data_IF_478012877859
#
_entry.id   IF_478012877859
#
_cell.length_a   1.000
_cell.length_b   1.000
_cell.length_c   1.000
_cell.angle_alpha   90.00
_cell.angle_beta   90.00
_cell.angle_gamma   90.00
#
_symmetry.space_group_name_H-M   'P 1'
#
loop_
_entity.id
_entity.type
_entity.pdbx_description
1 polymer ?
#
# COMPACT_ATOMS: atom_id res chain seq x y z
N UNK A 1 -9.94 18.49 5.83
CA UNK A 1 -9.42 17.10 4.92
C UNK A 1 -10.29 16.29 5.15
N UNK A 2 -10.62 15.08 4.33
CA UNK A 2 -11.30 13.78 4.80
C UNK A 2 -10.95 12.71 4.76
N UNK A 3 -9.84 12.24 5.61
CA UNK A 3 -9.74 10.68 5.78
C UNK A 3 -9.99 9.53 5.13
N UNK A 4 -11.40 9.84 4.98
CA UNK A 4 -11.93 8.53 3.78
C UNK A 4 -11.70 8.77 2.38
N UNK A 5 -11.74 10.12 2.28
CA UNK A 5 -11.44 10.37 0.67
C UNK A 5 -9.76 10.04 0.32
N UNK A 6 -9.10 9.74 1.51
CA UNK A 6 -7.39 9.79 1.28
C UNK A 6 -7.43 8.46 1.51
N UNK A 7 -8.26 7.28 2.28
CA UNK A 7 -8.32 6.19 2.08
C UNK A 7 -8.66 5.66 1.20
N UNK A 8 -9.61 5.43 0.48
CA UNK A 8 -10.30 5.31 -0.82
C UNK A 8 -9.17 5.64 -2.19
N UNK A 9 -8.22 7.13 -2.09
CA UNK A 9 -8.25 7.08 -2.87
C UNK A 9 -6.64 6.07 -2.85
N UNK A 10 -6.01 6.22 -1.91
CA UNK A 10 -4.68 5.12 -1.33
C UNK A 10 -4.78 3.71 -1.84
N UNK A 11 -6.05 3.32 -1.71
CA UNK A 11 -6.60 1.79 -2.12
C UNK A 11 -6.82 1.30 -3.09
N UNK A 12 -7.70 2.54 -4.07
CA UNK A 12 -7.76 2.11 -5.32
C UNK A 12 -6.51 2.33 -6.52
N UNK A 13 -5.42 2.95 -5.88
CA UNK A 13 -4.00 3.07 -6.68
C UNK A 13 -3.82 1.52 -6.15
N UNK A 14 -3.51 1.54 -4.91
CA UNK A 14 -3.12 0.04 -4.69
C UNK A 14 -3.26 -1.16 -5.18
N UNK A 15 -4.83 -1.14 -5.78
CA UNK A 15 -5.52 -2.14 -6.42
C UNK A 15 -5.17 -2.27 -8.05
N UNK A 16 -4.44 -1.05 -8.56
CA UNK A 16 -3.85 -1.17 -9.74
C UNK A 16 -2.65 -1.92 -9.41
N UNK A 17 -1.62 -1.98 -8.77
CA UNK A 17 -0.38 -2.40 -8.14
C UNK A 17 -0.76 -4.38 -7.82
N UNK A 18 -1.70 -4.69 -7.04
CA UNK A 18 -2.52 -5.69 -6.94
C UNK A 18 -2.98 -6.61 -8.40
N UNK A 19 -3.44 -5.73 -9.15
CA UNK A 19 -3.73 -6.48 -10.43
C UNK A 19 -2.63 -6.80 -10.76
N UNK A 20 -1.41 -5.93 -11.13
CA UNK A 20 0.08 -6.35 -11.78
C UNK A 20 0.56 -7.44 -10.91
N UNK A 21 0.22 -7.90 -9.68
CA UNK A 21 0.78 -8.74 -9.19
C UNK A 21 0.09 -9.88 -9.62
N UNK A 22 -0.76 -10.07 -9.22
CA UNK A 22 -1.99 -11.23 -9.54
C UNK A 22 -1.68 -11.60 -11.00
N UNK A 23 -1.71 -10.80 -12.51
CA UNK A 23 -1.71 -10.56 -13.96
C UNK A 23 -0.26 -11.73 -13.60
N UNK A 24 0.76 -11.14 -13.10
CA UNK A 24 2.52 -11.91 -13.13
C UNK A 24 2.21 -12.93 -12.53
N UNK A 25 2.59 -12.98 -11.73
CA UNK A 25 1.86 -14.67 -10.73
C UNK A 25 0.89 -15.57 -11.68
N UNK A 26 -0.11 -15.19 -11.97
CA UNK A 26 -1.13 -16.05 -13.08
C UNK A 26 -0.23 -16.08 -14.34
N UNK A 27 0.10 -15.54 -14.64
CA UNK A 27 1.26 -15.49 -15.76
C UNK A 27 2.67 -16.44 -15.86
N UNK A 28 2.92 -16.47 -14.51
CA UNK A 28 4.38 -17.34 -14.08
C UNK A 28 3.92 -18.55 -14.12
N UNK A 29 2.11 -18.89 -13.25
CA UNK A 29 1.64 -19.83 -13.12
C UNK A 29 1.27 -21.08 -14.55
N UNK A 30 1.27 -20.48 -16.05
CA UNK A 30 1.27 -20.67 -16.83
C UNK A 30 2.75 -21.55 -17.00
N UNK A 31 3.83 -21.31 -16.90
CA UNK A 31 5.23 -21.63 -17.05
C UNK A 31 5.16 -23.10 -16.44
N UNK A 32 4.21 -23.35 -15.49
CA UNK A 32 4.36 -24.61 -14.89
C UNK A 32 2.85 -25.54 -14.97
N UNK A 33 2.36 -25.88 -15.99
CA UNK A 33 1.18 -26.44 -16.19
C UNK A 33 1.24 -28.10 -15.69
N UNK A 34 0.55 -28.47 -15.21
CA UNK A 34 -0.38 -29.63 -14.51
C UNK A 34 -0.29 -30.79 -16.20
N UNK A 35 0.40 -31.93 -15.85
CA UNK A 35 0.89 -32.47 -16.65
C UNK A 35 0.31 -34.00 -16.71
N UNK A 36 -0.35 -34.46 -17.81
CA UNK A 36 -1.55 -35.75 -17.65
C UNK A 36 -0.35 -37.08 -17.63
N UNK A 37 0.37 -36.94 -17.92
CA UNK A 37 1.50 -38.31 -18.24
C UNK A 37 2.88 -37.59 -17.92
N UNK A 38 3.13 -38.18 -16.35
CA UNK A 38 4.03 -37.61 -15.61
C UNK A 38 5.61 -38.63 -15.89
N UNK A 39 5.49 -39.89 -17.06
CA UNK A 39 6.87 -39.99 -17.75
C UNK A 39 7.31 -39.38 -18.56
N UNK A 40 6.27 -38.36 -19.06
CA UNK A 40 6.77 -37.60 -20.45
C UNK A 40 8.26 -36.20 -19.71
N UNK A 41 8.35 -36.08 -18.67
CA UNK A 41 9.51 -35.80 -17.93
C UNK A 41 10.46 -36.65 -17.75
N UNK A 42 11.02 -35.72 -18.61
CA UNK A 42 12.65 -36.37 -19.02
C UNK A 42 13.87 -36.33 -17.80
N UNK A 43 14.41 -35.80 -17.64
CA UNK A 43 15.01 -35.60 -16.50
C UNK A 43 15.31 -34.42 -16.20
N UNK A 44 15.89 -34.43 -14.28
CA UNK A 44 15.65 -33.39 -13.89
C UNK A 44 16.45 -32.26 -14.17
N UNK A 45 18.15 -32.50 -15.17
CA UNK A 45 18.80 -31.62 -15.93
C UNK A 45 18.25 -31.23 -17.08
N UNK A 46 17.34 -32.04 -17.93
CA UNK A 46 17.07 -31.42 -18.97
C UNK A 46 15.97 -30.25 -18.88
N UNK A 47 14.86 -30.76 -17.94
CA UNK A 47 13.78 -29.96 -17.23
C UNK A 47 14.34 -28.60 -16.95
N UNK A 48 15.35 -28.34 -15.85
CA UNK A 48 15.87 -27.05 -14.94
C UNK A 48 16.42 -26.02 -16.75
N UNK A 49 17.25 -26.96 -17.52
CA UNK A 49 17.71 -25.96 -18.17
C UNK A 49 16.49 -25.05 -19.44
N UNK A 50 15.90 -26.57 -19.59
CA UNK A 50 14.50 -25.52 -20.88
C UNK A 50 13.76 -24.66 -19.87
N UNK A 51 13.42 -24.77 -18.67
CA UNK A 51 12.95 -23.95 -17.72
C UNK A 51 13.66 -22.89 -17.59
N UNK A 52 14.78 -23.03 -17.42
CA UNK A 52 16.05 -21.34 -17.31
C UNK A 52 16.00 -20.72 -18.61
N UNK A 53 15.77 -21.65 -19.98
CA UNK A 53 16.12 -20.79 -21.25
C UNK A 53 14.82 -19.70 -21.31
N UNK A 54 13.98 -20.38 -20.49
CA UNK A 54 12.57 -19.30 -20.83
C UNK A 54 12.40 -17.85 -19.88
N UNK A 55 13.62 -18.20 -19.17
CA UNK A 55 14.03 -16.50 -18.35
C UNK A 55 13.59 -15.49 -18.98
N UNK A 56 14.21 -15.49 -20.20
CA UNK A 56 14.29 -13.99 -21.31
C UNK A 56 12.59 -13.78 -21.41
N UNK A 57 11.97 -14.74 -21.78
CA UNK A 57 10.69 -14.76 -22.35
C UNK A 57 9.47 -14.36 -20.68
N UNK A 58 9.81 -14.91 -19.73
CA UNK A 58 8.90 -14.32 -18.36
C UNK A 58 9.39 -13.07 -18.35
N UNK A 59 10.99 -12.40 -18.13
CA UNK A 59 10.54 -11.53 -17.97
C UNK A 59 10.65 -10.58 -19.30
N UNK A 60 10.59 -10.71 -20.28
CA UNK A 60 9.49 -9.34 -21.52
C UNK A 60 7.99 -9.72 -21.05
N UNK A 61 7.48 -10.76 -20.83
CA UNK A 61 5.90 -10.77 -20.49
C UNK A 61 5.66 -10.15 -19.20
N UNK A 62 6.68 -10.10 -18.59
CA UNK A 62 6.58 -9.14 -16.89
C UNK A 62 6.66 -7.91 -16.93
N UNK A 63 7.75 -7.36 -17.66
CA UNK A 63 8.03 -5.92 -18.40
C UNK A 63 6.73 -5.25 -19.01
N UNK A 64 6.26 -5.92 -19.65
CA UNK A 64 5.00 -5.68 -20.78
C UNK A 64 3.73 -5.24 -19.52
N UNK A 65 3.40 -6.23 -18.83
CA UNK A 65 2.34 -6.33 -17.77
C UNK A 65 2.76 -4.98 -17.28
N UNK A 66 3.57 -4.81 -16.72
CA UNK A 66 4.26 -3.47 -15.99
C UNK A 66 3.83 -2.14 -16.39
N UNK A 67 4.14 -1.99 -17.96
CA UNK A 67 4.34 -0.88 -18.80
C UNK A 67 2.76 -0.89 -19.12
N UNK A 68 1.94 -1.98 -19.21
CA UNK A 68 0.68 -1.64 -20.16
C UNK A 68 -0.40 -1.51 -18.88
N UNK A 69 -0.05 -1.69 -17.51
CA UNK A 69 -0.41 -1.52 -16.23
C UNK A 69 -0.22 0.44 -15.84
N UNK A 70 0.94 0.52 -15.68
CA UNK A 70 1.27 1.32 -15.12
C UNK A 70 1.37 2.75 -15.65
N UNK A 71 1.07 3.08 -16.98
CA UNK A 71 1.37 3.71 -17.83
C UNK A 71 0.95 5.58 -17.38
N UNK A 72 -0.03 5.08 -16.08
CA UNK A 72 -0.54 6.36 -16.11
C UNK A 72 -0.54 6.96 -14.40
N UNK A 73 0.45 5.73 -14.05
CA UNK A 73 0.79 6.13 -12.39
C UNK A 73 1.18 7.86 -12.12
N UNK A 74 2.25 8.31 -12.94
CA UNK A 74 2.83 9.32 -12.66
C UNK A 74 1.68 10.80 -12.18
N UNK A 75 0.48 10.44 -13.76
CA UNK A 75 -0.40 11.21 -13.82
C UNK A 75 -1.53 11.01 -12.38
N UNK A 76 -1.89 9.88 -11.76
CA UNK A 76 -2.61 9.47 -11.17
C UNK A 76 -1.97 10.41 -10.17
N UNK A 77 -0.84 9.68 -9.16
CA UNK A 77 -0.29 10.06 -8.19
C UNK A 77 -0.39 11.81 -8.47
N UNK A 78 0.10 12.57 -9.04
CA UNK A 78 -0.11 14.15 -9.46
C UNK A 78 -1.43 14.86 -8.87
N UNK A 79 -2.75 14.26 -9.47
CA UNK A 79 -3.81 14.63 -9.06
C UNK A 79 -4.35 14.54 -7.89
N UNK A 80 -4.04 12.86 -7.56
CA UNK A 80 -4.23 12.38 -6.12
C UNK A 80 -4.05 13.32 -5.03
N UNK A 81 -2.57 14.13 -4.90
CA UNK A 81 -1.89 15.00 -4.32
C UNK A 81 -2.83 16.32 -4.59
N UNK A 82 -2.48 16.84 -5.44
CA UNK A 82 -3.49 17.96 -6.15
C UNK A 82 -4.92 17.77 -5.03
N UNK A 83 -5.42 17.33 -5.46
CA UNK A 83 -6.81 17.00 -4.67
C UNK A 83 -6.80 16.46 -2.92
N UNK A 84 -6.08 16.34 -2.80
CA UNK A 84 -5.61 15.82 -0.77
C UNK A 84 -5.58 17.63 -0.59
N UNK A 85 -4.57 18.29 -1.06
CA UNK A 85 -4.33 19.90 -0.86
C UNK A 85 -5.39 20.42 -0.77
N UNK A 86 -6.47 20.43 -2.04
CA UNK A 86 -7.39 21.20 -1.67
C UNK A 86 -9.03 20.66 -0.71
N UNK A 87 -8.77 18.96 -0.87
CA UNK A 87 -9.94 18.73 0.33
C UNK A 87 -9.13 19.50 1.91
N UNK A 88 -7.70 19.21 1.70
CA UNK A 88 -7.36 19.74 3.24
C UNK A 88 -7.80 21.19 3.32
N UNK A 89 -7.77 22.47 2.73
CA UNK A 89 -7.84 23.39 2.94
C UNK A 89 -9.44 23.76 2.62
N UNK A 90 -10.18 23.21 1.68
CA UNK A 90 -11.79 23.57 1.93
C UNK A 90 -12.27 23.93 3.51
N UNK A 91 -11.70 23.20 4.71
CA UNK A 91 -12.24 23.33 5.56
C UNK A 91 -11.81 24.26 6.97
N UNK A 92 -10.67 24.23 6.61
CA UNK A 92 -9.71 25.43 7.05
C UNK A 92 -9.28 26.86 7.30
N UNK A 93 -9.39 27.16 5.78
CA UNK A 93 -9.55 28.38 4.87
C UNK A 93 -10.62 29.42 5.35
N UNK A 94 -12.08 29.00 5.12
CA UNK A 94 -12.92 29.52 5.72
C UNK A 94 -12.47 29.97 7.34
N UNK A 95 -12.11 29.67 8.15
CA UNK A 95 -12.21 29.81 9.56
C UNK A 95 -10.71 30.36 9.69
N UNK A 96 -9.57 30.15 9.03
CA UNK A 96 -8.57 31.49 8.81
C UNK A 96 -9.03 32.99 8.51
N UNK A 97 -9.98 32.68 7.28
CA UNK A 97 -10.21 34.25 6.61
C UNK A 97 -11.41 34.85 8.03
N UNK A 98 -12.19 34.30 8.37
CA UNK A 98 -12.95 34.72 9.15
C UNK A 98 -12.56 35.51 10.75
N UNK A 99 -11.19 34.62 11.00
CA UNK A 99 -10.33 34.93 12.33
C UNK A 99 -9.59 36.58 11.69
N UNK A 100 -8.75 36.76 10.58
CA UNK A 100 -8.35 38.00 9.77
C UNK A 100 -9.53 38.57 9.85
N UNK A 101 -10.61 38.77 9.35
CA UNK A 101 -11.88 39.78 8.63
C UNK A 101 -12.25 40.30 11.20
N UNK A 102 -11.83 39.41 11.93
CA UNK A 102 -12.23 39.76 12.94
C UNK A 102 -10.78 40.49 14.17
N UNK A 103 -9.70 40.41 12.89
CA UNK A 103 -8.61 41.19 13.69
C UNK A 103 -7.66 40.34 14.42
N UNK A 104 -8.19 38.86 14.63
CA UNK A 104 -7.61 38.10 15.19
C UNK A 104 -6.13 37.54 14.94
N UNK A 105 -5.74 37.42 13.67
CA UNK A 105 -4.51 37.07 12.84
C UNK A 105 -4.35 38.39 12.21
N UNK A 106 -3.32 37.73 11.34
CA UNK A 106 -2.13 39.04 10.64
C UNK A 106 -2.95 39.58 9.36
N UNK A 107 -3.62 41.00 10.00
CA UNK A 107 -4.11 41.85 8.68
C UNK A 107 -5.84 41.66 8.17
N UNK A 108 -6.42 42.36 8.85
CA UNK A 108 -7.79 42.25 7.33
C UNK A 108 -7.64 42.75 6.53
N UNK A 109 -7.52 41.79 5.46
CA UNK A 109 -7.61 42.38 3.89
C UNK A 109 -6.69 40.94 3.04
N UNK A 110 -5.92 40.79 3.93
CA UNK A 110 -4.51 39.80 3.45
C UNK A 110 -5.53 38.62 3.06
N UNK A 111 -5.45 38.47 1.80
CA UNK A 111 -6.20 37.33 0.90
C UNK A 111 -4.86 36.16 0.68
N UNK A 112 -4.13 35.00 1.01
CA UNK A 112 -3.03 34.63 0.41
C UNK A 112 -3.89 34.16 -0.88
N UNK A 113 -2.64 34.46 -1.73
CA UNK A 113 -2.97 33.17 -3.32
C UNK A 113 -3.52 32.17 -2.82
N UNK A 114 -4.03 31.40 -3.79
CA UNK A 114 -5.10 29.86 -3.10
C UNK A 114 -3.75 28.68 -3.51
N UNK A 115 -2.95 29.00 -4.03
CA UNK A 115 -1.71 27.94 -4.04
C UNK A 115 -0.08 29.16 -3.81
N UNK A 116 0.46 28.90 -2.64
CA UNK A 116 1.31 29.56 -2.42
C UNK A 116 2.66 28.70 -3.25
N UNK A 117 3.99 29.67 -3.00
CA UNK A 117 5.21 28.47 -3.32
C UNK A 117 5.80 27.97 -2.43
N UNK A 118 5.60 28.19 -0.90
CA UNK A 118 5.71 26.90 0.05
C UNK A 118 4.87 25.68 -0.04
N UNK A 119 3.62 25.95 -0.35
CA UNK A 119 2.86 24.97 -0.50
C UNK A 119 3.15 24.19 -2.04
N UNK A 120 3.75 24.86 -3.22
CA UNK A 120 3.97 24.07 -4.19
C UNK A 120 5.44 23.72 -4.03
N UNK A 121 6.26 24.04 -3.27
CA UNK A 121 7.35 23.34 -2.75
C UNK A 121 7.36 21.73 -1.96
N UNK A 122 6.73 22.42 -1.10
CA UNK A 122 6.09 20.91 -0.48
C UNK A 122 5.18 19.83 -1.67
N UNK A 123 4.57 20.07 -2.30
CA UNK A 123 3.74 19.50 -3.23
C UNK A 123 5.02 18.78 -3.97
N UNK A 124 5.63 19.42 -4.62
CA UNK A 124 6.78 18.97 -5.11
C UNK A 124 7.34 17.61 -5.01
N UNK A 125 8.44 18.04 -3.47
CA UNK A 125 8.97 17.40 -2.31
C UNK A 125 8.16 16.21 -2.41
N UNK A 126 7.12 16.04 -2.04
CA UNK A 126 6.17 15.28 -1.46
C UNK A 126 5.54 13.95 -2.87
N UNK A 127 5.66 14.71 -4.01
CA UNK A 127 5.64 13.93 -5.15
C UNK A 127 7.04 13.28 -5.95
N UNK A 128 7.63 13.47 -6.01
CA UNK A 128 9.14 13.17 -6.33
C UNK A 128 9.59 11.90 -5.07
N UNK A 129 9.51 12.39 -3.80
CA UNK A 129 9.63 10.90 -3.04
C UNK A 129 8.52 10.23 -3.71
N UNK A 130 7.60 10.18 -3.56
CA UNK A 130 6.32 9.07 -4.48
C UNK A 130 6.79 8.28 -5.30
N UNK A 131 7.04 9.36 -6.59
CA UNK A 131 7.51 8.85 -7.65
C UNK A 131 8.73 7.69 -7.59
N UNK A 132 9.58 7.98 -7.15
CA UNK A 132 11.02 7.69 -6.76
C UNK A 132 10.53 6.14 -6.39
N UNK A 133 9.86 6.40 -5.47
CA UNK A 133 9.34 5.13 -4.47
C UNK A 133 8.38 4.21 -5.41
N UNK A 134 7.31 4.30 -6.33
CA UNK A 134 6.71 3.51 -7.47
C UNK A 134 7.34 3.36 -8.58
N UNK A 135 8.62 4.04 -9.12
CA UNK A 135 9.33 3.48 -9.34
C UNK A 135 10.39 2.27 -9.30
N UNK A 136 10.88 2.14 -7.65
CA UNK A 136 11.05 1.45 -6.82
C UNK A 136 10.75 0.19 -6.81
N UNK A 137 9.54 0.53 -6.78
CA UNK A 137 8.11 -0.82 -6.54
C UNK A 137 8.45 -1.77 -8.16
N UNK A 138 8.61 -0.85 -8.92
CA UNK A 138 8.13 -1.40 -10.26
C UNK A 138 9.60 -2.69 -10.80
N UNK A 139 10.59 -1.95 -9.93
CA UNK A 139 12.14 -2.83 -10.59
C UNK A 139 11.66 -4.38 -9.62
N UNK A 140 11.79 -3.60 -8.15
CA UNK A 140 11.71 -4.79 -6.83
C UNK A 140 10.76 -5.87 -7.42
N UNK A 141 9.04 -5.54 -8.40
CA UNK A 141 8.46 -6.66 -8.34
C UNK A 141 8.91 -7.28 -10.39
N UNK A 142 9.62 -6.80 -10.90
CA UNK A 142 10.09 -7.36 -11.96
C UNK A 142 11.41 -8.45 -11.68
N UNK A 143 12.60 -8.22 -10.53
CA UNK A 143 13.29 -8.77 -9.46
C UNK A 143 13.13 -9.83 -9.00
N UNK A 144 11.82 -9.67 -8.47
CA UNK A 144 11.22 -10.62 -7.58
C UNK A 144 10.40 -11.58 -8.21
N UNK A 145 9.88 -11.47 -9.37
CA UNK A 145 9.61 -12.58 -10.43
C UNK A 145 10.49 -13.50 -11.14
N UNK A 146 11.89 -12.33 -11.56
CA UNK A 146 12.55 -14.04 -12.02
C UNK A 146 13.18 -14.69 -10.57
N UNK A 147 13.35 -14.10 -9.97
CA UNK A 147 13.85 -14.39 -8.41
C UNK A 147 12.51 -16.12 -8.28
N UNK A 148 11.55 -15.68 -7.92
CA UNK A 148 10.47 -16.71 -7.74
C UNK A 148 10.31 -18.00 -8.67
N UNK A 149 9.84 -17.00 -10.07
CA UNK A 149 10.69 -18.10 -10.95
C UNK A 149 11.87 -19.11 -11.21
N UNK A 150 13.10 -18.45 -11.02
CA UNK A 150 13.96 -19.72 -10.41
C UNK A 150 13.93 -20.51 -9.57
N UNK A 151 13.39 -19.63 -8.12
CA UNK A 151 13.29 -20.81 -7.16
C UNK A 151 12.45 -22.19 -7.38
N UNK A 152 10.96 -21.46 -7.99
CA UNK A 152 9.96 -22.72 -8.76
C UNK A 152 10.89 -23.72 -8.95
N UNK A 153 11.25 -23.45 -10.20
CA UNK A 153 11.96 -24.17 -11.50
C UNK A 153 13.72 -25.14 -10.43
N UNK A 154 13.94 -24.36 -9.44
CA UNK A 154 14.59 -25.29 -8.50
C UNK A 154 14.22 -25.92 -8.03
N UNK A 155 13.13 -25.92 -7.29
CA UNK A 155 12.28 -26.50 -6.23
C UNK A 155 11.77 -28.10 -7.25
N UNK A 156 11.30 -27.67 -8.25
CA UNK A 156 10.12 -28.69 -9.20
C UNK A 156 11.83 -29.89 -9.25
N UNK A 157 12.74 -29.25 -10.23
CA UNK A 157 14.11 -29.94 -10.62
C UNK A 157 14.45 -30.71 -9.41
N UNK A 158 14.71 -30.30 -7.96
CA UNK A 158 14.92 -31.00 -7.61
C UNK A 158 14.29 -32.55 -6.81
N UNK A 159 12.99 -32.24 -6.63
CA UNK A 159 11.71 -33.29 -7.08
C UNK A 159 11.85 -34.24 -7.66
N UNK A 160 11.81 -34.18 -9.28
CA UNK A 160 12.04 -34.93 -10.20
C UNK A 160 13.48 -35.46 -9.93
N UNK A 161 14.04 -34.87 -9.44
CA UNK A 161 15.97 -35.92 -9.28
C UNK A 161 15.68 -36.84 -7.78
N UNK A 162 14.86 -36.44 -7.01
CA UNK A 162 14.96 -37.00 -6.20
C UNK A 162 13.96 -38.60 -6.42
N UNK A 163 13.13 -38.46 -7.41
CA UNK A 163 12.28 -39.42 -7.87
C UNK A 163 12.74 -40.35 -8.99
N UNK A 164 13.34 -40.00 -9.57
CA UNK A 164 14.66 -40.15 -10.80
C UNK A 164 15.54 -41.03 -9.58
N UNK A 165 15.69 -40.65 -8.65
CA UNK A 165 16.95 -41.51 -8.01
C UNK A 165 16.63 -42.97 -7.06
N UNK A 166 15.14 -43.17 -6.92
CA UNK A 166 14.65 -43.95 -5.78
C UNK A 166 13.80 -45.03 -6.88
N UNK A 167 13.78 -44.87 -8.52
CA UNK A 167 13.38 -45.09 -9.89
C UNK A 167 14.36 -45.90 -10.57
N UNK A 168 15.79 -45.89 -10.25
CA UNK A 168 17.36 -46.50 -10.68
C UNK A 168 17.65 -47.59 -9.46
N UNK A 169 16.81 -47.12 -8.01
CA UNK A 169 17.39 -48.00 -7.53
C UNK A 169 16.70 -49.62 -7.59
N UNK A 170 17.34 -50.51 -7.63
CA UNK A 170 17.48 -51.60 -8.24
C UNK A 170 15.74 -52.30 -7.16
N UNK A 171 15.70 -52.09 -6.26
CA UNK A 171 14.78 -52.43 -5.21
C UNK A 171 13.16 -52.48 -4.88
N UNK A 172 12.55 -51.81 -6.14
CA UNK A 172 11.56 -51.93 -6.31
C UNK A 172 10.95 -51.70 -5.18
N UNK A 173 10.76 -51.22 -4.35
CA UNK A 173 10.28 -50.27 -3.09
C UNK A 173 9.72 -49.14 -3.47
N UNK A 174 8.51 -49.25 -3.57
CA UNK A 174 7.40 -47.85 -3.45
C UNK A 174 7.77 -47.46 -2.20
N UNK A 175 8.43 -46.37 -2.52
CA UNK A 175 9.00 -45.58 -1.34
C UNK A 175 7.35 -44.57 -1.21
N UNK A 176 6.45 -44.78 0.26
CA UNK A 176 5.19 -44.52 0.19
C UNK A 176 5.96 -42.87 0.23
N UNK A 177 5.76 -41.92 -0.33
CA UNK A 177 6.17 -40.17 0.33
C UNK A 177 6.96 -39.87 -0.96
N UNK A 178 6.96 -39.82 -1.80
CA UNK A 178 7.64 -39.30 -3.22
C UNK A 178 6.13 -38.12 -3.55
N UNK A 179 6.53 -37.01 -3.71
CA UNK A 179 5.88 -36.25 -4.22
C UNK A 179 5.73 -36.49 -6.05
N UNK A 180 4.43 -36.89 -6.37
CA UNK A 180 4.85 -36.59 -7.88
C UNK A 180 4.70 -35.13 -8.34
N UNK A 181 5.14 -35.09 -9.59
CA UNK A 181 5.49 -34.19 -10.48
C UNK A 181 4.44 -32.82 -9.97
N UNK A 182 3.45 -33.11 -10.29
CA UNK A 182 1.76 -32.21 -10.34
C UNK A 182 2.08 -31.82 -9.09
N UNK A 183 2.37 -32.70 -7.94
CA UNK A 183 2.53 -32.40 -6.25
C UNK A 183 3.16 -31.11 -6.24
N UNK A 184 4.68 -31.54 -6.71
CA UNK A 184 5.62 -30.80 -6.59
C UNK A 184 5.70 -29.47 -7.49
N UNK A 185 5.38 -29.15 -8.43
CA UNK A 185 4.68 -27.98 -9.07
C UNK A 185 3.60 -27.50 -8.34
N UNK A 186 2.47 -27.90 -7.92
CA UNK A 186 1.60 -27.15 -7.10
C UNK A 186 2.27 -26.31 -5.96
N UNK A 187 3.10 -26.90 -5.24
CA UNK A 187 3.70 -26.93 -3.98
C UNK A 187 4.23 -25.48 -3.95
N UNK A 188 5.77 -25.49 -5.61
CA UNK A 188 5.99 -24.64 -5.51
C UNK A 188 6.02 -23.57 -6.07
N UNK A 189 4.52 -23.25 -7.00
CA UNK A 189 3.64 -22.24 -7.42
C UNK A 189 2.77 -21.38 -6.40
N UNK A 190 2.78 -22.32 -5.41
CA UNK A 190 1.76 -21.84 -4.52
C UNK A 190 2.73 -21.34 -2.91
N UNK A 191 3.37 -21.85 -3.23
CA UNK A 191 5.00 -21.07 -2.55
C UNK A 191 5.61 -19.85 -3.00
N UNK A 192 5.44 -19.33 -4.27
CA UNK A 192 5.45 -18.59 -5.05
C UNK A 192 3.93 -17.58 -4.89
N UNK A 193 3.24 -17.99 -4.58
CA UNK A 193 2.36 -17.23 -4.63
C UNK A 193 1.83 -16.66 -3.20
N UNK A 194 2.21 -17.75 -1.80
CA UNK A 194 2.29 -17.00 -0.32
C UNK A 194 3.41 -16.27 -0.16
N UNK A 195 4.32 -16.40 -0.74
CA UNK A 195 5.25 -15.97 -0.41
C UNK A 195 5.30 -14.22 -1.66
N UNK A 196 4.40 -14.25 -2.38
CA UNK A 196 4.12 -12.98 -3.40
C UNK A 196 5.22 -12.59 -4.10
N UNK A 197 5.15 -11.68 -4.87
CA UNK A 197 6.36 -11.22 -5.24
C UNK A 197 7.52 -9.76 -3.83
N UNK A 198 7.70 -10.52 -3.00
CA UNK A 198 7.94 -9.35 -1.68
C UNK A 198 9.81 -9.33 -1.99
N UNK A 199 9.87 -8.81 -2.77
CA UNK A 199 11.06 -7.89 -2.53
C UNK A 199 11.38 -6.65 -1.54
N UNK A 200 10.28 -6.62 -0.76
CA UNK A 200 10.96 -5.08 0.37
C UNK A 200 10.45 -5.91 1.53
N UNK A 201 12.06 -5.47 2.13
CA UNK A 201 11.84 -5.70 3.33
C UNK A 201 12.27 -4.37 4.50
N UNK A 202 11.36 -4.32 5.19
CA UNK A 202 11.75 -3.33 6.16
C UNK A 202 12.49 -3.30 7.08
N UNK A 203 12.96 -2.82 7.92
CA UNK A 203 14.14 -2.46 8.82
C UNK A 203 13.55 -3.53 9.88
N UNK A 204 12.75 -3.31 10.17
CA UNK A 204 11.91 -4.62 10.92
C UNK A 204 12.21 -6.05 10.83
N UNK A 205 12.58 -5.76 9.32
CA UNK A 205 12.64 -7.45 9.21
C UNK A 205 11.35 -7.74 8.09
N UNK A 206 9.93 -7.36 8.34
CA UNK A 206 8.74 -7.25 7.77
C UNK A 206 8.75 -7.33 6.31
N UNK A 207 8.28 -8.54 5.32
CA UNK A 207 8.10 -8.55 4.01
C UNK A 207 7.03 -7.62 3.37
N UNK A 208 6.91 -7.31 2.63
CA UNK A 208 5.92 -6.43 2.24
C UNK A 208 5.29 -7.00 0.61
N UNK A 209 4.01 -6.71 0.64
CA UNK A 209 4.35 -6.97 -1.02
C UNK A 209 4.01 -5.79 -1.66
N UNK A 210 4.04 -5.43 -2.97
CA UNK A 210 3.79 -4.45 -3.70
C UNK A 210 2.97 -3.17 -3.65
N UNK A 211 1.60 -3.91 -3.78
CA UNK A 211 0.38 -3.11 -3.13
C UNK A 211 0.29 -2.74 -1.56
N UNK A 212 0.61 -3.33 -0.89
CA UNK A 212 0.64 -3.52 0.59
C UNK A 212 1.42 -2.07 0.78
N UNK A 213 2.74 -2.08 0.31
CA UNK A 213 3.91 -0.46 0.26
C UNK A 213 3.43 0.32 -0.48
N UNK A 214 2.85 -0.12 -1.48
CA UNK A 214 1.64 1.47 -2.47
C UNK A 214 0.91 1.80 -1.65
N UNK A 215 -0.31 1.24 -1.04
CA UNK A 215 -1.04 1.75 -0.20
C UNK A 215 -0.81 2.63 1.05
N UNK A 216 0.85 1.71 1.68
CA UNK A 216 1.44 2.67 2.45
C UNK A 216 1.67 3.91 2.24
N UNK A 217 2.36 4.04 0.97
CA UNK A 217 3.21 5.32 0.87
C UNK A 217 2.40 6.28 -0.16
N UNK A 218 1.25 5.68 -0.85
CA UNK A 218 0.06 6.71 -1.43
C UNK A 218 -0.13 6.98 0.08
N UNK A 219 -1.15 6.12 0.71
CA UNK A 219 -1.71 7.07 1.94
C UNK A 219 -0.79 8.02 2.33
N UNK A 220 0.38 7.62 3.17
CA UNK A 220 1.62 8.29 3.81
C UNK A 220 2.00 9.71 3.47
N UNK A 221 2.05 10.01 1.78
CA UNK A 221 2.19 11.01 0.99
C UNK A 221 0.61 12.08 1.38
N UNK A 222 0.05 11.64 0.73
CA UNK A 222 -1.55 12.20 0.13
C UNK A 222 -1.62 13.23 1.78
N UNK A 223 -1.75 12.43 3.34
CA UNK A 223 -2.09 12.94 4.53
C UNK A 223 -0.66 13.99 4.68
N UNK A 224 0.81 13.53 4.43
CA UNK A 224 1.83 14.74 4.27
C UNK A 224 1.40 15.67 3.20
N UNK A 225 1.14 15.53 2.70
CA UNK A 225 0.72 16.98 1.51
C UNK A 225 -0.06 17.37 1.94
N UNK A 226 -1.23 17.02 2.17
CA UNK A 226 -2.42 17.76 2.75
C UNK A 226 -1.97 18.45 4.16
N UNK A 227 -1.12 18.08 5.18
CA UNK A 227 -1.12 18.78 6.71
C UNK A 227 0.34 19.71 6.27
N UNK A 228 1.10 19.74 5.28
CA UNK A 228 1.93 20.17 4.71
C UNK A 228 1.24 21.97 4.18
N UNK A 229 0.33 21.62 3.67
CA UNK A 229 -0.65 22.57 3.09
C UNK A 229 -1.57 23.31 3.78
N UNK A 230 -2.18 22.58 5.17
CA UNK A 230 -2.38 23.29 6.42
C UNK A 230 -1.69 24.07 7.15
N UNK A 231 -0.83 23.35 7.58
CA UNK A 231 0.52 24.02 8.04
C UNK A 231 1.30 25.41 7.59
N UNK A 232 1.34 25.63 6.49
CA UNK A 232 1.68 26.96 5.63
C UNK A 232 0.82 27.75 5.64
N UNK A 233 -0.64 27.08 5.63
CA UNK A 233 -1.44 27.95 5.45
C UNK A 233 -2.10 28.82 7.06
N UNK A 234 -1.62 27.94 7.52
CA UNK A 234 -2.03 28.34 9.26
C UNK A 234 -0.49 29.67 9.53
N UNK A 235 0.48 29.67 9.31
CA UNK A 235 1.58 30.35 9.01
C UNK A 235 1.19 31.55 8.64
N UNK A 236 0.97 31.50 7.47
CA UNK A 236 0.26 32.84 6.10
C UNK A 236 -0.43 33.17 7.14
N UNK A 237 -1.18 33.25 7.81
CA UNK A 237 -2.46 34.19 8.78
C UNK A 237 -2.01 33.98 9.99
N UNK A 238 -0.49 34.02 10.05
CA UNK A 238 0.42 34.30 11.49
C UNK A 238 -0.43 33.72 12.76
N UNK A 239 -0.94 32.49 12.37
CA UNK A 239 -1.33 31.06 13.43
C UNK A 239 -0.25 29.74 13.42
N UNK A 240 -0.36 29.45 14.62
CA UNK A 240 1.12 28.59 15.25
C UNK A 240 0.18 26.97 15.29
N UNK A 241 -1.30 27.45 15.73
CA UNK A 241 -2.17 26.69 16.64
C UNK A 241 -2.76 25.61 15.83
N UNK A 242 -2.71 24.31 16.24
CA UNK A 242 -3.85 23.54 15.59
C UNK A 242 -4.21 22.56 16.60
N UNK A 243 -5.95 21.64 16.39
CA UNK A 243 -5.80 20.74 17.26
C UNK A 243 -5.61 19.45 16.63
N UNK A 244 -5.05 18.65 16.92
CA UNK A 244 -4.80 16.89 15.87
C UNK A 244 -6.36 16.32 16.39
N UNK A 245 -6.61 15.89 15.35
CA UNK A 245 -7.79 15.16 14.80
C UNK A 245 -8.14 14.32 15.57
N UNK A 246 -9.23 13.51 16.21
CA UNK A 246 -9.84 12.42 17.00
C UNK A 246 -10.14 11.15 15.57
N UNK A 247 -9.94 9.85 16.04
CA UNK A 247 -10.68 9.25 15.56
C UNK A 247 -11.04 7.54 16.02
N UNK A 248 -11.64 6.81 15.87
CA UNK A 248 -11.68 5.38 16.61
C UNK A 248 -10.77 4.56 16.07
N UNK A 249 -10.17 3.53 17.01
CA UNK A 249 -9.20 2.60 16.55
C UNK A 249 -7.78 3.34 16.07
N UNK A 250 -7.42 4.82 17.02
CA UNK A 250 -6.01 5.28 17.00
C UNK A 250 -5.19 4.01 17.50
N UNK A 251 -3.45 4.02 16.33
CA UNK A 251 -2.79 3.48 17.22
C UNK A 251 -2.27 4.11 18.83
N UNK A 252 -1.32 3.39 19.50
CA UNK A 252 -1.26 3.54 21.21
C UNK A 252 -0.34 4.86 21.15
N UNK A 253 0.66 4.66 19.80
CA UNK A 253 1.91 6.44 19.91
C UNK A 253 0.72 7.61 19.62
N UNK A 254 -0.57 7.32 18.66
CA UNK A 254 -1.17 8.45 18.14
C UNK A 254 -2.50 9.00 19.65
N UNK A 255 -2.85 7.93 20.16
CA UNK A 255 -4.26 8.27 21.22
C UNK A 255 -3.72 9.26 21.81
N UNK A 256 -2.68 9.03 22.74
CA UNK A 256 -2.25 10.03 23.73
C UNK A 256 -2.23 11.85 23.24
N UNK A 257 -2.41 12.11 22.47
CA UNK A 257 -1.94 13.29 21.47
C UNK A 257 -3.38 13.85 20.49
N UNK A 258 -4.85 12.63 20.87
CA UNK A 258 -5.52 13.37 19.53
C UNK A 258 -6.63 14.53 20.88
N UNK A 259 -7.03 15.23 20.34
CA UNK A 259 -8.01 16.48 20.71
C UNK A 259 -7.07 17.09 21.21
N UNK A 260 -5.76 16.98 21.22
CA UNK A 260 -4.83 17.86 22.07
C UNK A 260 -4.64 19.24 20.98
N UNK A 261 -4.22 20.70 21.66
CA UNK A 261 -3.97 21.50 20.92
C UNK A 261 -2.31 21.78 20.62
N UNK A 262 -1.64 21.34 19.60
CA UNK A 262 -0.22 21.69 19.65
C UNK A 262 0.34 22.77 18.77
N UNK A 263 1.47 23.53 19.06
CA UNK A 263 2.16 24.94 18.72
C UNK A 263 3.45 24.26 17.65
N UNK A 264 3.05 24.79 16.26
CA UNK A 264 4.23 24.33 15.77
C UNK A 264 5.44 25.57 15.92
N UNK A 265 5.28 26.51 16.84
CA UNK A 265 6.63 27.73 17.26
C UNK A 265 7.13 27.18 18.29
N UNK A 266 6.86 25.89 18.79
CA UNK A 266 7.29 25.56 20.27
C UNK A 266 6.63 25.54 21.36
N UNK A 267 5.98 26.94 21.35
CA UNK A 267 5.01 27.36 22.74
C UNK A 267 4.15 26.50 23.26
N UNK A 268 4.36 26.84 24.24
CA UNK A 268 3.20 26.23 25.68
C UNK A 268 2.70 27.06 26.43
N UNK A 269 1.96 26.74 27.25
CA UNK A 269 1.16 27.67 28.28
C UNK A 269 -0.26 27.02 27.52
N UNK A 270 -1.41 27.84 28.20
CA UNK A 270 -2.77 28.14 28.28
C UNK A 270 -3.35 29.08 27.27
N UNK A 271 -4.83 28.66 26.86
CA UNK A 271 -6.03 29.63 26.21
C UNK A 271 -6.66 29.42 26.38
N UNK A 272 -7.76 29.90 25.57
CA UNK A 272 -9.44 29.67 25.96
C UNK A 272 -9.67 29.28 24.37
N UNK A 273 -10.81 28.21 24.48
CA UNK A 273 -11.60 28.30 23.06
C UNK A 273 -12.76 28.97 22.91
N UNK A 274 -13.85 29.09 22.04
CA UNK A 274 -14.98 29.80 21.49
C UNK A 274 -15.80 30.10 23.20
N UNK A 275 -15.79 29.01 23.77
CA UNK A 275 -16.98 28.30 24.88
C UNK A 275 -16.07 29.21 26.04
N UNK A 276 -14.69 29.76 26.02
CA UNK A 276 -14.39 29.85 27.36
C UNK A 276 -13.69 29.06 27.96
N UNK A 277 -13.94 27.46 27.86
CA UNK A 277 -13.33 26.54 28.35
C UNK A 277 -11.96 26.77 28.21
N UNK A 278 -10.69 26.83 29.57
CA UNK A 278 -9.55 26.09 29.39
C UNK A 278 -8.79 25.36 28.34
N UNK A 279 -7.86 25.68 27.32
CA UNK A 279 -6.97 24.66 26.67
C UNK A 279 -5.82 25.01 26.97
N UNK A 280 -5.33 24.00 27.16
CA UNK A 280 -4.17 23.68 27.33
C UNK A 280 -3.00 23.33 25.42
N UNK A 281 -1.99 23.96 25.82
CA UNK A 281 -1.07 24.45 24.42
C UNK A 281 -0.20 23.66 24.77
N UNK A 282 0.41 22.23 24.25
CA UNK A 282 1.58 21.81 23.87
C UNK A 282 2.39 22.21 22.74
N UNK A 283 4.22 22.21 23.23
CA UNK A 283 4.96 21.43 21.89
C UNK A 283 4.85 20.71 20.72
N UNK A 284 4.96 20.77 19.66
CA UNK A 284 5.23 19.62 18.75
C UNK A 284 6.72 18.43 19.62
N UNK A 285 7.44 19.48 20.33
CA UNK A 285 8.58 18.45 20.47
C UNK A 285 8.22 17.76 22.19
N UNK A 286 7.26 17.94 22.66
CA UNK A 286 6.74 16.81 23.28
C UNK A 286 6.24 15.63 23.04
N UNK A 287 5.97 15.61 21.87
CA UNK A 287 5.29 14.41 21.30
C UNK A 287 6.80 13.45 21.10
N UNK A 288 6.68 12.84 21.56
CA UNK A 288 8.46 11.87 21.19
C UNK A 288 8.13 11.25 20.28
N UNK A 289 7.23 10.68 19.56
CA UNK A 289 7.00 9.90 18.44
C UNK A 289 6.34 10.99 17.34
N UNK A 290 6.85 11.99 17.47
CA UNK A 290 6.16 13.06 16.41
C UNK A 290 7.16 12.45 14.88
N UNK A 291 6.23 12.37 13.83
CA UNK A 291 6.40 11.92 12.60
C UNK A 291 7.32 10.93 12.34
N UNK A 292 7.75 9.80 13.61
CA UNK A 292 8.27 9.01 13.08
C UNK A 292 7.45 7.65 12.75
N UNK A 293 8.28 6.72 12.53
CA UNK A 293 7.41 5.24 12.08
C UNK A 293 6.35 5.12 13.06
N UNK A 294 4.91 4.62 13.05
CA UNK A 294 4.20 4.13 13.51
C UNK A 294 3.42 5.35 15.16
N UNK A 295 4.28 6.17 14.89
CA UNK A 295 3.89 7.68 15.75
C UNK A 295 2.97 8.45 15.03
N UNK A 296 2.70 9.78 15.74
CA UNK A 296 2.32 10.90 15.54
C UNK A 296 1.86 12.02 14.15
N UNK A 297 1.38 11.50 13.22
CA UNK A 297 2.01 12.24 11.41
C UNK A 297 2.81 11.43 11.06
N UNK A 298 3.29 10.31 10.86
CA UNK A 298 4.37 8.91 10.95
C UNK A 298 3.31 8.37 9.93
N UNK A 299 3.86 6.85 9.58
CA UNK A 299 4.36 6.66 8.25
C UNK A 299 2.58 5.99 8.91
N UNK A 300 1.88 5.73 7.74
CA UNK A 300 0.29 5.69 8.23
C UNK A 300 -0.31 6.11 8.62
N UNK A 301 -0.41 7.19 9.32
CA UNK A 301 -1.07 7.69 10.69
C UNK A 301 -2.02 8.44 9.79
N UNK A 302 -3.45 8.25 10.40
CA UNK A 302 -4.27 9.09 9.79
C UNK A 302 -4.97 10.25 10.51
N UNK A 303 -4.37 11.19 11.25
CA UNK A 303 -4.44 12.09 12.14
C UNK A 303 -4.05 13.10 10.99
N UNK A 304 -4.55 14.09 11.30
CA UNK A 304 -4.29 15.60 11.07
C UNK A 304 -4.62 16.65 11.58
N UNK A 305 -3.68 17.95 11.17
CA UNK A 305 -4.50 19.02 12.01
C UNK A 305 -5.42 19.82 11.79
N UNK A 306 -5.98 20.47 12.40
CA UNK A 306 -7.14 21.08 12.79
C UNK A 306 -6.79 22.37 13.20
N UNK A 307 -7.14 23.43 11.60
CA UNK A 307 -6.72 24.77 12.69
C UNK A 307 -7.50 25.13 13.82
N UNK A 308 -6.62 25.79 14.99
CA UNK A 308 -7.40 26.14 16.40
C UNK A 308 -6.84 27.92 16.17
N UNK A 309 -8.17 28.60 17.04
CA UNK A 309 -7.95 29.59 16.92
C UNK A 309 -8.16 30.08 18.23
N UNK A 310 -7.54 30.53 19.32
CA UNK A 310 -8.00 31.05 20.73
C UNK A 310 -9.17 31.94 20.33
N UNK A 311 -10.24 31.62 21.29
CA UNK A 311 -11.49 32.28 21.15
C UNK A 311 -12.58 32.48 20.10
N UNK A 312 -12.35 31.44 18.95
CA UNK A 312 -13.37 31.63 17.97
C UNK A 312 -13.37 29.77 17.30
N UNK A 313 -12.33 29.01 17.97
CA UNK A 313 -12.60 27.18 17.75
C UNK A 313 -12.77 26.87 18.45
N UNK A 314 -13.73 25.85 19.11
CA UNK A 314 -14.06 24.87 20.17
C UNK A 314 -13.24 23.72 19.88
N UNK A 315 -13.15 23.15 21.13
CA UNK A 315 -12.41 22.17 21.01
C UNK A 315 -12.88 20.68 20.00
N UNK A 316 -12.86 19.70 20.19
CA UNK A 316 -13.43 18.39 19.43
C UNK A 316 -13.21 16.93 20.39
N UNK A 317 -14.65 16.88 20.48
CA UNK A 317 -14.13 15.54 21.79
C UNK A 317 -13.35 13.99 21.82
N UNK A 318 -12.83 13.59 22.01
CA UNK A 318 -12.84 11.98 21.72
C UNK A 318 -13.70 11.51 21.37
N UNK A 319 -13.32 10.40 20.50
CA UNK A 319 -14.55 9.45 20.41
C UNK A 319 -14.86 8.51 20.89
N UNK A 320 -13.67 7.92 21.68
CA UNK A 320 -13.83 6.69 22.58
C UNK A 320 -12.48 7.11 23.71
N UNK A 321 -12.37 6.31 24.90
CA UNK A 321 -11.72 6.13 25.84
C UNK A 321 -10.52 5.16 25.44
N UNK A 322 -9.63 4.98 26.37
CA UNK A 322 -8.38 4.42 25.93
C UNK A 322 -8.54 2.96 25.73
N UNK A 323 -10.01 1.94 26.66
CA UNK A 323 -9.95 0.42 26.51
C UNK A 323 -10.75 0.85 25.47
N UNK A 324 -11.81 1.46 25.55
CA UNK A 324 -12.62 1.34 23.86
C UNK A 324 -11.84 1.45 22.33
N UNK A 325 -10.15 2.45 22.66
CA UNK A 325 -10.02 2.40 21.18
C UNK A 325 -8.87 1.25 21.70
N UNK A 326 -8.40 1.05 22.27
CA UNK A 326 -7.21 -0.53 21.93
C UNK A 326 -7.84 -1.67 21.62
N UNK A 327 -8.92 -2.01 21.93
CA UNK A 327 -9.91 -2.80 21.28
C UNK A 327 -10.26 -2.47 20.00
N UNK A 328 -10.81 -1.34 19.89
CA UNK A 328 -10.64 -1.17 18.72
C UNK A 328 -9.89 -1.32 17.25
N UNK A 329 -9.01 -1.07 18.38
CA UNK A 329 -7.61 -1.69 17.07
C UNK A 329 -6.94 -2.60 17.20
N UNK A 330 -6.95 -3.29 18.30
CA UNK A 330 -6.53 -4.80 17.86
C UNK A 330 -7.79 -5.77 17.29
N UNK A 331 -8.98 -4.96 17.17
CA UNK A 331 -10.10 -5.74 15.97
C UNK A 331 -9.83 -5.28 14.49
N UNK A 332 -9.58 -4.37 14.35
CA UNK A 332 -9.28 -3.57 12.88
C UNK A 332 -8.26 -4.22 12.43
N UNK A 333 -7.01 -4.54 13.35
CA UNK A 333 -5.62 -5.50 12.46
C UNK A 333 -5.93 -7.01 12.71
N UNK A 334 -6.97 -7.55 13.26
CA UNK A 334 -7.42 -8.84 13.07
C UNK A 334 -8.31 -8.89 11.54
N UNK A 335 -9.87 -7.92 11.63
CA UNK A 335 -9.87 -7.67 10.17
C UNK A 335 -9.17 -7.50 9.07
N UNK A 336 -8.14 -6.72 9.07
CA UNK A 336 -7.14 -6.58 7.67
C UNK A 336 -6.24 -8.19 7.64
N UNK A 337 -6.32 -8.75 8.72
CA UNK A 337 -5.57 -10.26 8.44
C UNK A 337 -6.34 -10.98 8.37
N UNK A 338 -8.02 -11.57 8.47
CA UNK A 338 -8.69 -11.93 7.34
C UNK A 338 -9.14 -11.23 5.77
N UNK A 339 -9.34 -10.31 5.38
CA UNK A 339 -9.17 -9.94 4.33
C UNK A 339 -7.93 -9.82 3.67
N UNK A 340 -6.43 -9.91 3.79
CA UNK A 340 -5.62 -10.48 3.34
C UNK A 340 -5.52 -12.40 3.33
N UNK A 341 -6.32 -13.49 3.82
CA UNK A 341 -6.34 -14.26 3.76
C UNK A 341 -7.61 -14.67 2.81
N UNK A 342 -8.16 -14.28 2.92
CA UNK A 342 -9.19 -14.15 1.88
C UNK A 342 -8.94 -13.98 -0.22
N UNK A 343 -7.75 -12.86 -0.05
CA UNK A 343 -7.47 -12.42 -1.19
C UNK A 343 -6.49 -13.39 -1.43
N UNK A 344 -5.70 -13.47 -0.87
CA UNK A 344 -4.67 -15.16 -0.70
C UNK A 344 -5.47 -16.38 -1.43
N UNK A 345 -6.23 -16.76 -0.44
CA UNK A 345 -7.21 -17.92 -1.59
C UNK A 345 -8.14 -18.02 -2.57
N UNK A 346 -8.01 -16.24 -2.65
CA UNK A 346 -8.91 -16.09 -4.20
C UNK A 346 -7.54 -16.37 -5.06
N UNK A 347 -6.39 -15.74 -4.58
CA UNK A 347 -5.38 -15.72 -5.74
C UNK A 347 -4.85 -16.87 -5.97
N UNK A 348 -4.85 -18.00 -5.19
CA UNK A 348 -4.54 -19.10 -5.31
C UNK A 348 -5.67 -19.98 -6.67
N UNK A 349 -6.64 -19.43 -5.86
CA UNK A 349 -7.57 -20.46 -6.62
C UNK A 349 -7.47 -20.16 -8.45
N UNK A 350 -7.22 -18.36 -9.04
CA UNK A 350 -6.86 -18.49 -9.97
C UNK A 350 -5.48 -18.65 -10.77
N UNK A 351 -4.50 -18.57 -9.92
CA UNK A 351 -3.36 -19.67 -10.07
C UNK A 351 -3.05 -21.38 -10.44
N UNK A 352 -4.48 -21.80 -9.65
CA UNK A 352 -4.83 -23.03 -9.99
C UNK A 352 -5.04 -23.39 -11.46
N UNK A 353 -6.20 -22.32 -11.59
CA UNK A 353 -6.76 -22.47 -12.93
C UNK A 353 -5.83 -22.55 -13.83
N UNK A 354 -4.64 -21.34 -13.88
CA UNK A 354 -3.89 -20.90 -15.31
C UNK A 354 -2.97 -22.17 -15.28
N UNK A 355 -2.37 -22.78 -14.28
CA UNK A 355 -1.94 -24.02 -14.20
C UNK A 355 -2.66 -25.41 -15.11
N UNK A 356 -4.23 -25.15 -15.61
CA UNK A 356 -5.37 -26.35 -15.68
C UNK A 356 -4.97 -27.28 -14.34
N UNK A 357 -4.66 -26.85 -13.34
CA UNK A 357 -5.18 -28.03 -12.17
C UNK A 357 -6.52 -29.35 -12.45
N UNK A 358 -6.49 -30.11 -12.01
CA UNK A 358 -7.52 -30.90 -12.03
C UNK A 358 -8.94 -30.44 -10.88
N UNK A 359 -10.08 -30.96 -11.55
CA UNK A 359 -11.15 -29.90 -10.51
C UNK A 359 -11.32 -30.58 -9.32
N UNK A 360 -10.75 -31.39 -9.28
CA UNK A 360 -10.98 -31.88 -7.69
C UNK A 360 -10.19 -30.67 -6.58
N UNK A 361 -9.17 -30.45 -7.49
CA UNK A 361 -8.15 -29.69 -6.27
C UNK A 361 -8.66 -27.79 -6.30
N UNK A 362 -9.16 -27.80 -7.43
CA UNK A 362 -10.13 -26.18 -8.27
C UNK A 362 -11.12 -26.11 -6.88
N UNK A 363 -11.92 -27.75 -6.52
CA UNK A 363 -13.11 -27.45 -5.79
C UNK A 363 -12.40 -27.40 -4.91
N UNK A 364 -11.67 -27.78 -4.16
CA UNK A 364 -11.20 -27.72 -2.74
C UNK A 364 -10.22 -26.64 -1.94
N UNK A 365 -9.92 -25.70 -3.20
CA UNK A 365 -9.09 -24.20 -3.05
C UNK A 365 -10.21 -23.16 -3.32
N UNK A 366 -11.84 -23.27 -3.84
CA UNK A 366 -13.20 -22.83 -4.17
C UNK A 366 -13.71 -22.97 -2.41
N UNK A 367 -13.57 -24.13 -1.85
CA UNK A 367 -13.88 -24.48 -0.28
C UNK A 367 -12.77 -23.76 0.78
N UNK A 368 -11.58 -22.90 0.36
CA UNK A 368 -11.03 -22.43 1.38
C UNK A 368 -11.28 -21.44 1.06
N UNK A 369 -11.17 -20.63 -0.01
CA UNK A 369 -12.05 -19.25 -0.39
C UNK A 369 -13.22 -18.55 0.65
N UNK A 370 -14.02 -20.00 0.16
CA UNK A 370 -15.76 -19.77 0.88
C UNK A 370 -15.48 -19.85 2.43
N UNK A 371 -14.61 -20.55 2.67
CA UNK A 371 -14.70 -20.53 4.24
C UNK A 371 -13.45 -19.50 4.63
N UNK A 372 -12.71 -18.44 4.12
CA UNK A 372 -12.01 -17.69 4.56
C UNK A 372 -12.80 -16.16 4.17
N UNK A 373 -14.09 -16.41 3.67
CA UNK A 373 -15.19 -15.59 3.20
C UNK A 373 -15.98 -15.52 4.61
N UNK A 374 -16.71 -16.40 5.26
CA UNK A 374 -17.77 -16.85 5.75
C UNK A 374 -16.65 -16.51 7.25
N UNK A 375 -15.33 -16.32 7.75
CA UNK A 375 -14.62 -16.17 8.73
C UNK A 375 -14.67 -14.76 9.03
N UNK A 376 -14.87 -13.82 7.94
CA UNK A 376 -14.84 -12.36 7.84
C UNK A 376 -16.23 -12.10 8.25
N UNK A 377 -17.19 -12.98 7.50
CA UNK A 377 -18.65 -12.78 7.94
C UNK A 377 -18.97 -12.82 9.64
N UNK A 378 -18.46 -13.98 10.33
CA UNK A 378 -18.39 -14.37 11.31
C UNK A 378 -18.03 -13.53 12.36
N UNK A 379 -16.64 -12.97 12.25
CA UNK A 379 -15.77 -11.75 12.75
C UNK A 379 -16.68 -9.96 12.75
N UNK A 380 -17.25 -9.75 11.60
CA UNK A 380 -17.59 -8.90 11.68
C UNK A 380 -19.18 -8.65 12.37
N UNK A 381 -20.17 -9.88 12.45
CA UNK A 381 -20.95 -10.01 13.35
C UNK A 381 -21.01 -10.32 14.46
N UNK A 382 -19.82 -10.95 15.13
CA UNK A 382 -19.32 -10.63 16.67
C UNK A 382 -18.98 -9.51 17.12
N UNK A 383 -18.11 -8.63 16.09
CA UNK A 383 -17.46 -7.30 16.69
C UNK A 383 -18.34 -6.37 16.71
N UNK A 384 -19.53 -6.29 15.83
CA UNK A 384 -20.35 -5.14 15.16
C UNK A 384 -19.41 -4.39 14.28
N UNK A 385 -18.47 -5.03 13.49
CA UNK A 385 -17.79 -4.24 12.28
C UNK A 385 -17.95 -4.52 11.05
N UNK A 386 -17.99 -3.25 10.01
CA UNK A 386 -18.56 -3.61 9.04
C UNK A 386 -17.50 -3.93 7.86
N UNK A 387 -17.79 -5.05 7.14
CA UNK A 387 -17.26 -5.88 5.92
C UNK A 387 -17.15 -5.15 5.10
N UNK A 388 -15.95 -5.28 4.72
CA UNK A 388 -15.06 -4.39 3.52
C UNK A 388 -14.55 -4.81 2.37
N UNK A 389 -15.96 -5.39 1.75
CA UNK A 389 -15.83 -6.03 0.37
C UNK A 389 -14.95 -5.38 -0.64
N UNK A 390 -14.56 -4.02 -0.89
CA UNK A 390 -13.70 -3.43 -1.38
C UNK A 390 -12.07 -4.02 -1.50
N UNK A 391 -11.73 -4.15 0.02
CA UNK A 391 -10.50 -5.06 0.56
C UNK A 391 -10.46 -6.55 0.35
N UNK A 392 -11.39 -7.18 -0.29
CA UNK A 392 -11.71 -8.74 -0.46
C UNK A 392 -10.92 -9.31 -1.54
N UNK A 393 -10.89 -8.25 -2.92
CA UNK A 393 -11.10 -8.70 -4.11
C UNK A 393 -10.08 -8.02 -5.00
N UNK A 394 -9.12 -8.10 -5.66
CA UNK A 394 -8.12 -7.92 -6.83
C UNK A 394 -8.93 -7.80 -8.13
N UNK A 395 -9.32 -6.74 -8.39
CA UNK A 395 -9.85 -7.21 -9.99
C UNK A 395 -8.86 -6.66 -11.16
N UNK A 396 -9.12 -8.03 -12.06
CA UNK A 396 -7.89 -8.47 -12.82
C UNK A 396 -7.65 -7.56 -13.31
N UNK A 397 -8.44 -6.32 -13.86
CA UNK A 397 -7.56 -5.32 -14.46
C UNK A 397 -8.07 -3.79 -14.06
N UNK A 398 -7.30 -3.87 -12.86
CA UNK A 398 -7.76 -2.59 -12.28
C UNK A 398 -7.40 -0.93 -12.75
N UNK A 399 -8.53 -0.31 -13.13
CA UNK A 399 -8.04 1.22 -13.51
C UNK A 399 -7.33 1.87 -12.88
N UNK A 400 -6.78 2.95 -13.25
CA UNK A 400 -6.32 4.35 -12.19
C UNK A 400 -7.98 4.97 -12.14
N UNK A 401 -7.89 5.32 -10.83
CA UNK A 401 -9.12 5.82 -10.61
C UNK A 401 -9.53 7.05 -10.57
N UNK A 402 -10.77 7.35 -11.21
CA UNK A 402 -10.50 8.90 -11.58
C UNK A 402 -10.53 10.15 -10.05
N UNK A 403 -9.92 10.80 -10.03
CA UNK A 403 -9.53 11.84 -8.90
C UNK A 403 -10.94 12.73 -9.24
N UNK A 404 -12.04 13.25 -7.70
CA UNK A 404 -12.76 13.84 -7.64
C UNK A 404 -12.01 15.27 -8.43
N UNK A 405 -12.79 16.58 -9.14
CA UNK A 405 -12.15 17.50 -9.26
C UNK A 405 -11.24 17.63 -10.16
N UNK A 406 -10.79 16.72 -10.92
CA UNK A 406 -9.91 16.82 -11.98
C UNK A 406 -10.59 16.62 -13.20
N UNK A 407 -9.73 17.11 -14.37
CA UNK A 407 -10.65 16.48 -15.93
C UNK A 407 -10.47 14.97 -16.05
N UNK A 408 -11.68 14.18 -16.34
CA UNK A 408 -11.74 13.28 -16.12
C UNK A 408 -10.50 13.14 -17.54
N UNK A 409 -9.82 11.95 -17.36
CA UNK A 409 -8.53 11.35 -18.63
C UNK A 409 -9.66 10.70 -19.26
N UNK A 410 -10.46 11.27 -19.73
CA UNK A 410 -11.73 10.19 -20.45
C UNK A 410 -10.80 8.84 -21.44
N UNK A 411 -11.49 8.00 -21.50
CA UNK A 411 -10.78 6.85 -22.20
C UNK A 411 -10.29 7.20 -23.62
N UNK A 412 -9.39 7.49 -23.81
CA UNK A 412 -8.57 8.09 -24.90
C UNK A 412 -7.11 7.38 -24.80
N UNK A 413 -6.96 6.32 -25.90
CA UNK A 413 -5.40 6.65 -26.26
C UNK A 413 -4.36 7.37 -25.74
N UNK A 414 -3.90 6.93 -25.16
CA UNK A 414 -2.46 8.48 -24.82
C UNK A 414 -2.43 9.32 -25.58
N UNK A 415 -2.37 10.53 -26.01
CA UNK A 415 -1.92 11.38 -27.14
C UNK A 415 -0.69 10.82 -27.40
N UNK A 416 -0.24 10.78 -29.23
CA UNK A 416 0.95 10.53 -29.48
C UNK A 416 2.17 11.51 -28.70
N UNK A 417 1.82 12.39 -28.37
CA UNK A 417 2.96 13.45 -27.65
C UNK A 417 2.98 13.34 -26.02
N UNK A 418 2.59 12.20 -25.54
CA UNK A 418 3.14 11.83 -24.02
C UNK A 418 3.86 12.27 -23.61
N UNK A 419 3.90 12.51 -22.36
CA UNK A 419 5.63 13.10 -21.87
C UNK A 419 6.58 11.41 -21.55
N UNK A 420 7.65 12.35 -21.96
CA UNK A 420 8.62 10.84 -21.92
C UNK A 420 8.71 9.70 -21.33
N UNK A 421 8.74 8.47 -22.21
CA UNK A 421 8.27 7.17 -21.00
C UNK A 421 8.75 6.83 -19.92
N UNK A 422 8.46 6.99 -18.78
CA UNK A 422 9.38 6.22 -17.23
C UNK A 422 10.52 5.83 -17.58
N UNK A 423 11.90 6.66 -17.84
CA UNK A 423 13.08 5.91 -18.29
C UNK A 423 13.27 5.25 -17.23
N UNK A 424 12.93 3.36 -17.32
CA UNK A 424 13.14 2.58 -16.81
C UNK A 424 14.46 2.19 -17.15
N UNK A 425 15.67 2.79 -16.45
CA UNK A 425 17.24 2.58 -16.74
C UNK A 425 17.19 1.58 -16.60
N UNK A 426 17.06 0.20 -16.72
CA UNK A 426 17.44 -0.81 -16.06
C UNK A 426 18.91 -1.12 -16.15
N UNK A 427 19.67 -0.67 -15.26
CA UNK A 427 21.04 -1.02 -15.34
C UNK A 427 21.41 -2.06 -14.95
N UNK A 428 21.19 -3.02 -15.88
CA UNK A 428 21.89 -4.45 -15.19
C UNK A 428 23.02 -4.87 -14.74
N UNK A 429 24.47 -4.00 -14.52
CA UNK A 429 25.35 -4.12 -13.91
C UNK A 429 25.95 -2.86 -13.34
N UNK A 430 25.41 -2.47 -12.11
CA UNK A 430 25.24 -1.26 -11.03
C UNK A 430 24.65 -1.23 -9.80
N UNK A 431 25.55 -1.50 -8.71
CA UNK A 431 25.36 -1.30 -7.22
C UNK A 431 24.20 0.04 -7.37
N UNK A 432 23.01 -0.11 -6.36
CA UNK A 432 21.98 1.24 -6.41
C UNK A 432 22.93 1.84 -5.36
N UNK A 433 22.76 3.64 -5.73
CA UNK A 433 23.28 4.36 -4.88
C UNK A 433 22.76 3.92 -3.10
N UNK A 434 23.39 4.42 -2.28
CA UNK A 434 22.64 4.53 -0.83
C UNK A 434 21.47 5.21 -0.69
N UNK A 435 20.60 4.76 -0.35
CA UNK A 435 19.68 5.45 0.05
C UNK A 435 19.69 7.24 0.80
N UNK A 436 18.89 7.87 0.37
CA UNK A 436 19.13 9.01 1.43
C UNK A 436 18.26 8.56 2.93
N UNK A 437 19.18 9.14 3.61
CA UNK A 437 18.93 8.58 5.30
C UNK A 437 17.50 8.98 5.87
N UNK A 438 16.58 8.81 5.62
CA UNK A 438 15.07 8.70 6.60
C UNK A 438 14.41 8.02 5.33
N UNK A 439 13.87 6.79 6.67
CA UNK A 439 12.96 5.37 6.34
C UNK A 439 13.38 4.51 5.42
N UNK A 440 14.47 3.49 6.08
CA UNK A 440 15.15 2.68 5.44
C UNK A 440 14.84 1.53 4.87
N UNK A 441 13.89 0.99 4.10
CA UNK A 441 14.12 -0.31 3.38
C UNK A 441 15.70 -0.97 3.03
N UNK A 442 15.37 -2.15 3.24
CA UNK A 442 16.69 -2.75 2.81
C UNK A 442 15.55 -3.61 1.45
N UNK A 443 16.38 -3.97 0.74
CA UNK A 443 15.96 -4.53 -0.59
C UNK A 443 17.22 -5.27 -0.68
N UNK A 444 16.71 -7.05 -0.64
CA UNK A 444 17.76 -7.59 -1.21
C UNK A 444 17.53 -8.70 -2.35
#
# INVERSE_FOLDING_TARGET
MRPAFIDSMSWAMAEVYASVTDRILINLARYFPYIKDEAEVKGAFEYQARMLGQIGQVNSETVKIIIDSLGGADAALKQTLEAAILDALKNEEPKLRRAAEKGLLYGPGFVPPEVTPNMMQAFRTFYQQSADKLNLVNTVMLESTEAAYRATVGDVTAQIARTQTILNTETGQVVTGIKSYNTAMRDGVRRMVDNGLTGFIDHGGHHWSPEAYVAMDIRTTMFNTARAAVWERNQEYGNDLYQVSSKNAARPLCYPWQGKVLSTSGRTGVTTDLDGNTVQIHSEDEVESFRYGGGLFGVNCGHYPMVFIPGVSTLRELPQDEEENAKAYAESQQQRALERKLREEKRDLEVLKAQGAPEADIKAQRRRVSQASRDIDDFCDETGRTRRRNREYTPVNAEWPDVPGTPSTGRGKPPDDGPPPINININIHGNPPPPPAQAGILIQ
#
